data_IF_397551676988
#
_entry.id   IF_397551676988
#
_cell.length_a   1.000
_cell.length_b   1.000
_cell.length_c   1.000
_cell.angle_alpha   90.00
_cell.angle_beta   90.00
_cell.angle_gamma   90.00
#
_symmetry.space_group_name_H-M   'P 1'
#
loop_
_entity.id
_entity.type
_entity.pdbx_description
1 polymer ?
#
# COMPACT_ATOMS: atom_id res chain seq x y z
N UNK A 1 17.71 -9.16 -10.53
CA UNK A 1 17.09 -8.27 -9.53
C UNK A 1 16.93 -7.03 -9.50
N UNK A 2 15.35 -7.28 -9.73
CA UNK A 2 14.54 -6.10 -10.26
C UNK A 2 15.10 -4.89 -9.09
N UNK A 3 15.23 -3.33 -9.99
CA UNK A 3 16.01 -2.63 -9.10
C UNK A 3 14.67 -2.04 -8.29
N UNK A 4 14.11 -1.91 -7.07
CA UNK A 4 13.37 -0.88 -6.51
C UNK A 4 13.67 0.79 -6.59
N UNK A 5 12.72 1.27 -7.53
CA UNK A 5 12.92 2.87 -7.71
C UNK A 5 11.87 3.35 -7.11
N UNK A 6 11.90 4.99 -6.83
CA UNK A 6 10.61 5.52 -6.50
C UNK A 6 9.75 6.50 -7.60
N UNK A 7 8.54 6.05 -7.43
CA UNK A 7 7.37 6.87 -8.06
C UNK A 7 6.29 7.29 -7.40
N UNK A 8 5.45 7.83 -8.15
CA UNK A 8 3.99 8.52 -7.29
C UNK A 8 3.13 7.46 -7.89
N UNK A 9 2.05 7.11 -7.05
CA UNK A 9 1.07 6.33 -7.58
C UNK A 9 -0.34 6.46 -7.05
N UNK A 10 -1.46 6.06 -7.75
CA UNK A 10 -2.95 6.80 -7.52
C UNK A 10 -3.86 5.75 -8.29
N UNK A 11 -5.05 5.57 -7.21
CA UNK A 11 -6.00 4.80 -8.04
C UNK A 11 -7.25 5.77 -8.52
N UNK A 12 -7.45 5.22 -9.83
CA UNK A 12 -8.17 6.56 -10.72
C UNK A 12 -8.44 7.71 -10.64
N UNK A 13 -6.69 8.29 -10.74
CA UNK A 13 -6.61 9.23 -11.16
C UNK A 13 -7.03 10.48 -10.34
N UNK A 14 -6.84 9.69 -9.07
CA UNK A 14 -7.43 10.48 -7.36
C UNK A 14 -5.64 10.80 -7.67
N UNK A 15 -5.93 11.46 -5.73
CA UNK A 15 -4.13 11.89 -5.49
C UNK A 15 -3.23 10.75 -5.37
N UNK A 16 -1.95 11.44 -6.05
CA UNK A 16 -0.93 10.55 -5.81
C UNK A 16 -0.34 10.33 -4.23
N UNK A 17 0.23 9.41 -4.44
CA UNK A 17 1.10 8.70 -3.08
C UNK A 17 2.27 8.54 -3.93
N UNK A 18 3.85 9.14 -3.08
CA UNK A 18 4.90 8.44 -3.05
C UNK A 18 5.46 6.89 -2.68
N UNK A 19 5.41 6.48 -3.68
CA UNK A 19 5.81 4.93 -2.85
C UNK A 19 7.60 4.53 -3.67
N UNK A 20 7.33 3.14 -3.89
CA UNK A 20 8.22 2.73 -4.78
C UNK A 20 7.97 1.17 -5.71
N UNK A 21 8.42 0.98 -6.42
CA UNK A 21 7.99 -0.10 -7.39
C UNK A 21 9.25 -0.95 -7.94
N UNK A 22 9.30 -2.15 -7.88
CA UNK A 22 10.16 -2.99 -8.48
C UNK A 22 9.57 -3.44 -10.24
N UNK A 23 8.75 -2.84 -10.45
CA UNK A 23 7.85 -3.33 -11.66
C UNK A 23 6.90 -4.85 -11.66
N UNK A 24 6.43 -4.73 -10.26
CA UNK A 24 5.73 -6.10 -10.40
C UNK A 24 4.25 -5.72 -10.91
N UNK A 25 3.82 -6.49 -12.03
CA UNK A 25 2.57 -5.76 -12.26
C UNK A 25 1.13 -7.17 -12.10
N UNK A 26 0.33 -6.56 -11.88
CA UNK A 26 -1.08 -7.28 -11.61
C UNK A 26 -1.90 -6.98 -12.27
N UNK A 27 -2.77 -7.31 -13.78
CA UNK A 27 -3.67 -7.33 -14.19
C UNK A 27 -3.39 -6.54 -15.14
N UNK A 28 -2.63 -5.40 -15.55
CA UNK A 28 -1.60 -4.06 -15.92
C UNK A 28 -1.56 -3.04 -14.96
N UNK A 29 -1.25 -3.70 -13.63
CA UNK A 29 -1.66 -2.30 -12.90
C UNK A 29 -0.09 -2.80 -11.97
N UNK A 30 0.30 -1.51 -11.23
CA UNK A 30 1.33 -1.43 -10.68
C UNK A 30 1.07 -2.09 -9.40
N UNK A 31 2.44 -2.73 -8.49
CA UNK A 31 2.01 -3.15 -6.85
C UNK A 31 3.43 -2.33 -6.42
N UNK A 32 3.14 -1.34 -6.12
CA UNK A 32 3.23 -0.39 -5.05
C UNK A 32 3.85 -0.71 -3.65
N UNK A 33 4.85 -0.25 -2.74
CA UNK A 33 5.52 -0.59 -1.63
C UNK A 33 5.55 1.29 -0.87
N UNK A 34 4.97 1.13 0.16
CA UNK A 34 4.68 2.33 0.41
C UNK A 34 5.43 2.46 2.08
N UNK A 35 6.22 4.34 2.17
CA UNK A 35 6.73 4.12 3.69
C UNK A 35 5.50 3.83 5.19
N UNK A 36 5.78 3.33 6.17
CA UNK A 36 4.44 4.06 6.87
C UNK A 36 3.74 4.48 6.98
N UNK A 37 4.66 6.43 7.22
CA UNK A 37 3.67 7.97 6.99
C UNK A 37 3.11 7.85 5.59
N UNK A 38 3.43 7.30 4.59
CA UNK A 38 2.44 7.40 3.49
C UNK A 38 1.43 5.86 3.54
N UNK A 39 1.38 5.29 3.94
CA UNK A 39 0.88 4.11 3.93
C UNK A 39 -0.27 4.26 4.99
N UNK A 40 -0.04 5.16 6.12
CA UNK A 40 -1.04 5.99 7.11
C UNK A 40 -1.89 6.49 6.23
N UNK A 41 -1.39 7.54 5.40
CA UNK A 41 -2.16 8.44 4.92
C UNK A 41 -2.93 7.43 3.90
N UNK A 42 -3.09 7.03 2.84
CA UNK A 42 -3.02 5.94 2.07
C UNK A 42 -4.83 5.29 3.04
N UNK A 43 -4.29 4.69 4.37
CA UNK A 43 -5.12 4.08 5.30
C UNK A 43 -6.33 4.84 5.61
N UNK A 44 -5.82 6.59 5.94
CA UNK A 44 -6.71 7.14 6.22
C UNK A 44 -7.59 7.80 5.23
N UNK A 45 -7.09 7.97 4.17
CA UNK A 45 -8.29 8.69 2.74
C UNK A 45 -8.81 7.82 2.02
N UNK A 46 -8.46 6.36 2.32
CA UNK A 46 -9.50 5.16 1.76
C UNK A 46 -10.62 4.99 2.75
N UNK A 47 -10.06 5.29 4.22
CA UNK A 47 -11.63 4.76 5.20
C UNK A 47 -12.57 5.37 4.75
N UNK A 48 -13.49 5.11 4.64
CA UNK A 48 -15.00 5.53 4.02
C UNK A 48 -15.97 4.72 5.56
N UNK A 49 -16.51 5.56 6.30
CA UNK A 49 -17.37 5.13 7.48
C UNK A 49 -18.75 3.98 6.94
N UNK A 50 -18.62 3.05 7.36
CA UNK A 50 -19.65 2.29 7.35
C UNK A 50 -19.62 1.59 5.53
N UNK A 51 -18.37 1.59 4.67
CA UNK A 51 -17.97 0.99 3.84
C UNK A 51 -17.10 0.38 3.86
N UNK A 52 -15.84 0.54 4.20
CA UNK A 52 -14.23 0.56 4.38
C UNK A 52 -13.41 1.26 5.58
N UNK A 53 -12.62 0.21 6.12
CA UNK A 53 -11.73 0.59 7.28
C UNK A 53 -10.67 -0.13 6.61
N UNK A 54 -9.71 0.79 7.06
CA UNK A 54 -8.08 0.68 6.86
C UNK A 54 -7.37 0.46 8.21
N UNK A 55 -6.82 -0.20 8.75
CA UNK A 55 -5.88 0.10 9.95
C UNK A 55 -5.07 -0.84 9.85
N UNK A 56 -4.16 -0.40 10.76
CA UNK A 56 -2.77 -0.36 10.87
C UNK A 56 -2.83 -1.61 12.70
N UNK A 57 -2.49 -2.49 12.41
CA UNK A 57 -2.44 -3.82 13.25
C UNK A 57 -0.79 -3.45 13.83
N UNK A 58 -0.62 -3.39 15.12
CA UNK A 58 1.16 -2.97 15.43
C UNK A 58 1.56 -4.33 15.86
N UNK A 59 0.44 -5.47 16.55
CA UNK A 59 0.75 -6.59 16.84
C UNK A 59 1.21 -7.22 15.39
N UNK A 60 1.08 -7.54 14.21
CA UNK A 60 1.45 -7.83 13.22
C UNK A 60 2.16 -7.22 12.30
N UNK A 61 2.37 -6.27 12.35
CA UNK A 61 2.81 -5.10 11.93
C UNK A 61 2.59 -5.25 9.94
N UNK A 62 1.29 -4.49 9.69
CA UNK A 62 0.47 -4.89 8.89
C UNK A 62 -0.47 -3.87 8.84
N UNK A 63 -1.31 -3.65 7.61
CA UNK A 63 -2.65 -3.12 7.36
C UNK A 63 -3.59 -3.84 7.22
N UNK A 64 -5.12 -3.83 7.52
CA UNK A 64 -6.08 -4.36 7.64
C UNK A 64 -7.24 -3.95 7.08
N UNK A 65 -7.89 -4.61 6.44
CA UNK A 65 -8.74 -3.86 5.27
C UNK A 65 -10.27 -4.56 5.79
N UNK A 66 -11.10 -4.05 6.42
CA UNK A 66 -12.73 -4.87 6.91
C UNK A 66 -14.21 -3.36 5.99
N UNK A 67 -15.01 -4.77 6.01
CA UNK A 67 -16.54 -3.71 5.95
C UNK A 67 -16.33 -2.52 7.15
N UNK A 68 -16.31 -3.27 8.33
CA UNK A 68 -16.30 -2.10 9.78
C UNK A 68 -15.47 -3.02 10.50
N UNK A 69 -15.30 -2.33 11.69
CA UNK A 69 -14.33 -2.31 12.94
C UNK A 69 -13.96 -3.27 13.13
N UNK A 70 -15.32 -4.39 13.55
CA UNK A 70 -15.55 -5.49 14.11
C UNK A 70 -16.40 -6.27 13.25
N UNK A 71 -15.89 -6.41 11.67
CA UNK A 71 -16.39 -7.12 10.83
C UNK A 71 -14.74 -8.25 10.52
N UNK A 72 -15.25 -9.49 9.66
CA UNK A 72 -13.78 -10.09 9.18
C UNK A 72 -13.31 -9.21 8.70
N UNK A 73 -12.15 -9.65 8.66
CA UNK A 73 -10.58 -9.07 7.71
C UNK A 73 -10.73 -9.36 6.28
N UNK A 74 -10.93 -8.62 5.75
CA UNK A 74 -11.32 -8.80 3.70
C UNK A 74 -9.82 -9.07 3.46
N UNK A 75 -8.99 -8.18 3.58
CA UNK A 75 -7.57 -8.19 2.87
C UNK A 75 -6.18 -7.85 4.21
N UNK A 76 -5.34 -8.25 4.30
CA UNK A 76 -4.24 -7.65 5.04
C UNK A 76 -2.72 -7.31 4.20
N UNK A 77 -2.44 -6.95 4.60
CA UNK A 77 -0.81 -6.01 3.83
C UNK A 77 0.12 -6.05 5.24
N UNK A 78 0.89 -7.57 4.75
CA UNK A 78 1.94 -7.60 6.03
C UNK A 78 3.49 -6.65 5.46
N UNK A 79 4.24 -5.66 6.28
CA UNK A 79 5.19 -4.81 6.18
C UNK A 79 6.30 -5.72 5.36
N UNK A 80 7.06 -5.44 4.29
CA UNK A 80 8.16 -5.80 3.80
C UNK A 80 9.32 -4.73 4.13
N UNK A 81 10.51 -5.58 4.04
CA UNK A 81 12.04 -5.13 4.43
C UNK A 81 12.59 -5.24 3.02
N UNK A 82 12.82 -4.27 2.46
CA UNK A 82 13.45 -3.50 1.58
C UNK A 82 15.34 -2.99 1.45
N UNK A 83 16.22 -2.99 0.91
CA UNK A 83 17.66 -2.60 1.15
C UNK A 83 17.34 -1.03 -0.11
N UNK A 84 17.27 0.25 0.07
CA UNK A 84 17.31 0.79 -0.57
C UNK A 84 18.68 1.94 -0.50
N UNK A 85 19.41 2.06 -1.07
CA UNK A 85 20.56 2.53 -1.16
C UNK A 85 21.34 2.31 0.43
N UNK A 86 21.83 0.93 0.23
CA UNK A 86 22.24 0.46 1.44
C UNK A 86 21.88 0.38 2.54
N UNK A 87 20.13 0.49 3.12
CA UNK A 87 19.83 0.81 4.07
C UNK A 87 18.21 0.19 3.58
N UNK A 88 17.82 -0.72 5.14
CA UNK A 88 17.09 -1.57 5.43
C UNK A 88 15.84 -0.27 5.79
N UNK A 89 15.30 -0.60 4.70
CA UNK A 89 13.29 0.32 4.69
C UNK A 89 12.43 -0.67 4.88
N UNK A 90 10.93 -0.20 6.23
CA UNK A 90 10.28 -0.81 6.01
C UNK A 90 9.19 -0.23 5.55
N UNK A 91 8.63 -0.99 4.19
CA UNK A 91 7.55 -1.10 3.06
C UNK A 91 6.38 -1.63 3.36
N UNK A 92 5.15 -1.00 3.06
CA UNK A 92 3.64 -1.56 3.54
C UNK A 92 3.33 -1.85 1.96
N UNK A 93 2.70 -2.72 1.44
CA UNK A 93 2.00 -2.87 0.05
C UNK A 93 0.91 -2.94 -0.21
N UNK A 94 -0.26 -1.46 0.56
CA UNK A 94 -1.17 -2.04 0.19
C UNK A 94 -2.06 -1.40 -0.72
N UNK A 95 -2.94 -2.25 -1.32
CA UNK A 95 -3.28 -2.17 -2.25
C UNK A 95 -2.87 -3.26 -3.57
N UNK A 96 -1.38 -3.46 -3.13
CA UNK A 96 -0.77 -4.46 -4.11
C UNK A 96 -1.35 -5.79 -4.54
N UNK A 97 -1.45 -6.14 -6.08
CA UNK A 97 -2.07 -7.39 -6.10
C UNK A 97 -3.21 -7.44 -6.20
N UNK A 98 -4.68 -6.49 -5.45
CA UNK A 98 -5.65 -6.36 -5.55
C UNK A 98 -6.28 -5.01 -6.05
N UNK A 99 -5.67 -4.22 -6.07
CA UNK A 99 -5.96 -2.88 -6.00
C UNK A 99 -5.53 -1.84 -7.57
N UNK A 100 -6.01 -1.01 -8.06
CA UNK A 100 -5.71 -0.92 -9.40
C UNK A 100 -4.72 0.59 -9.27
N UNK A 101 -3.65 0.26 -8.97
CA UNK A 101 -2.94 1.50 -8.79
C UNK A 101 -2.18 1.85 -9.93
N UNK A 102 -2.40 2.59 -10.67
CA UNK A 102 -1.63 4.02 -11.81
C UNK A 102 -0.52 4.52 -11.16
N UNK A 103 1.29 3.71 -11.77
CA UNK A 103 2.00 5.02 -11.83
C UNK A 103 1.95 6.05 -12.64
N UNK A 104 2.30 7.15 -11.92
CA UNK A 104 2.20 8.82 -12.21
C UNK A 104 3.89 8.79 -12.85
N UNK A 105 4.27 9.88 -14.02
CA UNK A 105 5.41 10.47 -14.40
C UNK A 105 5.53 11.45 -12.76
#
# INVERSE_FOLDING_TARGET
MNTITRANFSIEQQKSYEGYTEHNIWNGWECPLFTKEVADKIAKDFTIAGVMYINYSKEFDRYLVTYDIDEPILEWYDQITKVIDGKEVKLYPIGAFCWCWDMRE
#
